data_IF_410835690276
#
_entry.id   IF_410835690276
#
_cell.length_a   1.000
_cell.length_b   1.000
_cell.length_c   1.000
_cell.angle_alpha   90.00
_cell.angle_beta   90.00
_cell.angle_gamma   90.00
#
_symmetry.space_group_name_H-M   'P 1'
#
loop_
_entity.id
_entity.type
_entity.pdbx_description
1 polymer ?
#
# COMPACT_ATOMS: atom_id res chain seq x y z
N UNK A 1 -9.88 -7.52 6.01
CA UNK A 1 -10.10 -7.07 4.44
C UNK A 1 -10.76 -8.20 3.81
N UNK A 2 -10.24 -9.16 3.13
CA UNK A 2 -10.61 -10.07 2.51
C UNK A 2 -11.83 -11.13 2.86
N UNK A 3 -12.56 -10.91 3.72
CA UNK A 3 -13.82 -11.22 4.49
C UNK A 3 -14.92 -10.32 4.20
N UNK A 4 -14.21 -9.06 3.98
CA UNK A 4 -14.98 -7.97 3.98
C UNK A 4 -15.36 -7.67 2.27
N UNK A 5 -14.33 -8.45 1.51
CA UNK A 5 -14.59 -7.97 -0.32
C UNK A 5 -15.46 -9.29 -0.37
N UNK A 6 -15.62 -10.54 -0.23
CA UNK A 6 -16.76 -11.50 -0.09
C UNK A 6 -17.58 -11.23 -0.08
N UNK A 7 -18.01 -10.44 1.56
CA UNK A 7 -19.35 -10.17 1.90
C UNK A 7 -19.52 -8.96 0.66
N UNK A 8 -18.96 -8.01 0.37
CA UNK A 8 -19.43 -6.97 -0.60
C UNK A 8 -19.53 -7.68 -2.12
N UNK A 9 -19.04 -8.66 -2.32
CA UNK A 9 -19.21 -9.37 -3.83
C UNK A 9 -20.62 -10.20 -3.72
N UNK A 10 -20.89 -10.61 -2.33
CA UNK A 10 -22.18 -12.01 -2.25
C UNK A 10 -23.75 -10.96 -2.39
N UNK A 11 -22.69 -9.79 -1.31
CA UNK A 11 -24.20 -9.15 -0.98
C UNK A 11 -24.83 -7.81 -1.95
N UNK A 12 -23.72 -7.62 -2.87
CA UNK A 12 -24.09 -6.68 -3.93
C UNK A 12 -23.37 -5.21 -2.91
N UNK A 13 -22.95 -4.54 -2.01
CA UNK A 13 -22.63 -3.80 -1.00
C UNK A 13 -22.09 -4.00 0.49
N UNK A 14 -21.71 -3.12 1.41
CA UNK A 14 -21.35 -3.07 2.37
C UNK A 14 -22.43 -2.00 3.10
N UNK A 15 -22.43 -2.42 4.34
CA UNK A 15 -23.38 -1.28 5.75
C UNK A 15 -22.38 -0.76 5.66
N UNK A 16 -22.94 0.78 6.33
CA UNK A 16 -21.61 1.97 6.74
C UNK A 16 -20.88 1.34 7.62
N UNK A 17 -21.13 0.52 9.09
CA UNK A 17 -20.14 0.38 10.05
C UNK A 17 -19.15 -0.88 9.08
N UNK A 18 -19.60 -1.87 7.99
CA UNK A 18 -18.56 -2.88 7.15
C UNK A 18 -17.77 -1.88 6.82
N UNK A 19 -18.18 -0.89 6.11
CA UNK A 19 -17.53 -0.11 5.06
C UNK A 19 -16.71 0.70 6.12
N UNK A 20 -16.64 1.39 7.05
CA UNK A 20 -15.63 1.67 8.17
C UNK A 20 -14.69 0.82 8.35
N UNK A 21 -14.77 -0.60 8.99
CA UNK A 21 -13.68 -1.51 9.02
C UNK A 21 -13.38 -2.25 8.00
N UNK A 22 -13.72 -1.77 6.61
CA UNK A 22 -12.86 -2.37 5.51
C UNK A 22 -11.75 -1.46 4.45
N UNK A 23 -12.05 0.31 5.16
CA UNK A 23 -11.41 1.02 5.29
C UNK A 23 -10.31 0.75 6.03
N UNK A 24 -10.55 0.46 6.89
CA UNK A 24 -9.30 0.33 8.17
C UNK A 24 -8.61 -0.53 8.22
N UNK A 25 -9.09 -1.59 7.43
CA UNK A 25 -8.35 -3.19 7.35
C UNK A 25 -7.98 -2.95 5.71
N UNK A 26 -8.32 -1.99 4.62
CA UNK A 26 -7.42 -1.94 3.52
C UNK A 26 -6.56 -1.30 3.57
N UNK A 27 -6.59 -0.07 4.47
CA UNK A 27 -5.68 0.76 4.61
C UNK A 27 -4.13 0.17 5.62
N UNK A 28 -3.85 -0.89 6.39
CA UNK A 28 -2.51 -1.77 6.54
C UNK A 28 -2.25 -2.18 5.53
N UNK A 29 -3.30 -2.58 4.57
CA UNK A 29 -2.32 -2.98 3.51
C UNK A 29 -1.02 -2.35 2.53
N UNK A 30 -1.67 -1.33 3.14
CA UNK A 30 -0.58 0.24 2.38
C UNK A 30 0.59 1.11 3.50
N UNK A 31 0.27 0.38 4.35
CA UNK A 31 1.25 1.34 5.28
C UNK A 31 2.24 0.67 5.38
N UNK A 32 2.88 2.12 5.71
CA UNK A 32 4.09 1.74 5.55
C UNK A 32 5.07 0.59 6.81
N UNK A 33 5.59 -0.16 6.29
CA UNK A 33 6.57 -0.70 7.41
C UNK A 33 7.99 -0.88 8.00
N UNK A 34 8.66 -0.34 8.87
CA UNK A 34 10.34 0.29 8.47
C UNK A 34 10.80 -0.77 8.78
N UNK A 35 10.39 -2.12 8.89
CA UNK A 35 10.99 -3.13 8.96
C UNK A 35 11.55 -4.17 7.82
N UNK A 36 12.08 -4.57 7.49
CA UNK A 36 12.33 -5.39 5.98
C UNK A 36 12.36 -6.75 6.31
N UNK A 37 11.53 -7.67 5.66
CA UNK A 37 11.15 -9.05 5.51
C UNK A 37 12.56 -9.67 5.40
N UNK A 38 13.68 -9.59 5.14
CA UNK A 38 14.93 -9.91 4.37
C UNK A 38 16.13 -9.43 5.02
N UNK A 39 17.28 -9.80 5.57
CA UNK A 39 18.54 -9.99 5.64
C UNK A 39 19.04 -8.32 5.12
N UNK A 40 20.01 -7.69 5.84
CA UNK A 40 21.01 -6.63 5.31
C UNK A 40 21.41 -7.31 4.00
N UNK A 41 21.98 -8.29 3.44
CA UNK A 41 22.45 -9.01 2.86
C UNK A 41 21.64 -9.18 1.17
N UNK A 42 20.74 -9.52 2.08
CA UNK A 42 19.70 -9.60 0.66
C UNK A 42 18.92 -8.19 0.51
N UNK A 43 18.90 -7.32 0.63
CA UNK A 43 18.46 -5.97 0.56
C UNK A 43 19.57 -5.40 0.09
N UNK A 44 20.52 -5.39 0.10
CA UNK A 44 21.98 -5.08 -0.66
C UNK A 44 21.72 -5.62 -2.14
N UNK A 45 21.75 -6.92 -2.04
CA UNK A 45 21.86 -7.13 -3.62
C UNK A 45 20.74 -6.98 -4.25
N UNK A 46 19.73 -7.29 -3.80
CA UNK A 46 18.40 -6.57 -4.42
C UNK A 46 18.38 -5.04 -4.82
N UNK A 47 19.06 -4.29 -3.91
CA UNK A 47 19.32 -2.67 -4.45
C UNK A 47 20.18 -2.02 -5.45
N UNK A 48 21.48 -3.48 -5.37
CA UNK A 48 22.16 -3.36 -6.42
C UNK A 48 22.00 -4.01 -7.90
N UNK A 49 21.01 -4.83 -7.69
CA UNK A 49 20.30 -4.86 -8.92
C UNK A 49 19.16 -3.83 -9.44
N UNK A 50 18.38 -3.52 -8.80
CA UNK A 50 17.91 -2.03 -9.12
C UNK A 50 17.18 -1.64 -7.82
N UNK A 51 16.85 -0.40 -7.52
CA UNK A 51 15.82 0.04 -6.35
C UNK A 51 14.71 -0.03 -6.01
N UNK A 52 14.04 -0.43 -7.51
CA UNK A 52 12.24 -1.00 -7.65
C UNK A 52 12.07 -2.54 -7.01
N UNK A 53 13.52 -3.13 -7.27
CA UNK A 53 12.93 -4.82 -6.75
C UNK A 53 13.07 -4.42 -5.07
N UNK A 54 13.94 -3.87 -4.76
CA UNK A 54 14.16 -3.65 -3.47
C UNK A 54 12.98 -3.25 -2.62
N UNK A 55 12.68 -2.30 -3.26
CA UNK A 55 11.13 -1.38 -2.68
C UNK A 55 10.03 -2.34 -2.70
N UNK A 56 9.69 -3.62 -3.46
CA UNK A 56 8.79 -4.31 -4.21
C UNK A 56 8.94 -5.81 -2.95
N UNK A 57 10.06 -6.22 -2.76
CA UNK A 57 10.61 -7.41 -2.02
C UNK A 57 10.63 -7.45 -1.31
N UNK A 58 11.48 -6.26 -0.47
CA UNK A 58 12.08 -6.44 0.91
C UNK A 58 11.07 -5.62 1.95
N UNK A 59 9.85 -5.31 1.72
CA UNK A 59 8.70 -4.82 2.76
C UNK A 59 7.47 -5.71 2.61
N UNK A 60 6.88 -5.30 3.77
CA UNK A 60 5.53 -6.43 4.06
C UNK A 60 4.78 -6.69 3.14
N UNK A 61 4.24 -4.96 2.30
CA UNK A 61 3.33 -4.81 1.45
C UNK A 61 3.70 -3.61 0.95
N UNK A 62 2.69 -3.36 -0.19
CA UNK A 62 2.96 -2.44 -1.37
C UNK A 62 2.59 -0.99 -0.42
N UNK A 63 3.51 -0.68 -0.09
CA UNK A 63 3.70 0.68 1.14
C UNK A 63 3.19 2.21 -0.30
N UNK A 64 2.38 3.19 -0.58
CA UNK A 64 2.17 4.21 -0.64
C UNK A 64 3.70 4.74 -1.30
N UNK A 65 3.69 4.33 -2.65
CA UNK A 65 5.06 5.34 -3.29
C UNK A 65 5.02 7.07 -3.20
N UNK A 66 3.47 7.58 -3.77
CA UNK A 66 3.37 8.67 -3.82
C UNK A 66 1.92 9.19 -3.90
N UNK A 67 1.07 10.02 -2.88
CA UNK A 67 -0.07 10.44 -3.10
C UNK A 67 0.16 11.75 -3.81
N UNK A 68 -0.39 11.91 -4.84
CA UNK A 68 -0.35 12.75 -6.18
C UNK A 68 -1.61 13.94 -6.07
N UNK A 69 -1.71 15.08 -4.77
CA UNK A 69 -2.78 15.72 -4.67
C UNK A 69 -2.81 16.57 -6.53
N UNK A 70 -4.58 16.67 -6.48
CA UNK A 70 -4.97 17.79 -7.58
C UNK A 70 -4.61 19.32 -7.74
N UNK A 71 -3.55 20.17 -8.71
CA UNK A 71 -3.33 21.31 -8.50
C UNK A 71 -4.12 22.05 -10.17
N UNK A 72 -4.51 23.13 -9.88
CA UNK A 72 -5.34 23.81 -11.17
C UNK A 72 -4.18 24.42 -11.89
N UNK A 73 -2.71 24.41 -11.60
CA UNK A 73 -1.84 24.91 -11.95
C UNK A 73 -0.59 24.27 -11.30
N UNK A 74 0.11 24.10 -12.49
CA UNK A 74 1.57 23.34 -11.98
C UNK A 74 2.93 24.12 -11.75
N UNK A 75 2.98 24.90 -12.51
CA UNK A 75 3.41 26.11 -12.94
C UNK A 75 3.46 27.00 -11.47
N UNK A 76 2.36 27.63 -11.01
CA UNK A 76 2.51 27.98 -9.61
C UNK A 76 2.54 27.39 -8.70
N UNK A 77 2.48 25.88 -8.54
CA UNK A 77 2.98 24.95 -7.34
C UNK A 77 4.46 24.79 -7.58
N UNK A 78 5.14 24.65 -8.28
CA UNK A 78 6.37 23.89 -8.67
C UNK A 78 7.58 24.42 -7.76
#
# INVERSE_FOLDING_TARGET
>A
ALALIEKHEADGGLSEPDAAEFIQQALETFRWHHTATVSLDEYRQLNAQHRLIADVVAFRGPHINHLTPRTLDIDAVQ
#
